data_IF_158908359649
#
_entry.id   IF_158908359649
#
_cell.length_a   1.000
_cell.length_b   1.000
_cell.length_c   1.000
_cell.angle_alpha   90.00
_cell.angle_beta   90.00
_cell.angle_gamma   90.00
#
_symmetry.space_group_name_H-M   'P 1'
#
loop_
_entity.id
_entity.type
_entity.pdbx_description
1 polymer ?
#
# COMPACT_ATOMS: atom_id res chain seq x y z
N UNK A 1 28.84 48.36 -39.29
CA UNK A 1 30.23 47.85 -40.34
C UNK A 1 30.06 46.65 -39.73
N UNK A 2 28.91 46.15 -40.84
CA UNK A 2 28.63 44.26 -40.69
C UNK A 2 30.22 43.88 -41.43
N UNK A 3 30.94 42.46 -40.92
CA UNK A 3 31.31 41.36 -41.53
C UNK A 3 31.12 40.15 -40.50
N UNK A 4 31.16 39.03 -41.16
CA UNK A 4 30.07 37.86 -40.36
C UNK A 4 30.78 37.00 -39.58
N UNK A 5 30.31 36.32 -38.60
CA UNK A 5 30.45 35.01 -37.79
C UNK A 5 30.64 33.82 -39.07
N UNK A 6 31.73 32.99 -38.89
CA UNK A 6 31.70 32.22 -39.92
C UNK A 6 31.53 30.35 -39.22
N UNK A 7 30.18 30.16 -39.75
CA UNK A 7 29.65 28.96 -39.71
C UNK A 7 30.72 28.04 -39.52
N UNK A 8 30.62 27.36 -38.38
CA UNK A 8 31.40 26.06 -38.10
C UNK A 8 30.46 25.10 -38.40
N UNK A 9 30.12 24.21 -39.33
CA UNK A 9 29.37 22.81 -39.59
C UNK A 9 30.44 21.74 -38.90
N UNK A 10 29.61 21.21 -38.39
CA UNK A 10 29.90 20.00 -37.55
C UNK A 10 29.60 18.78 -38.18
N UNK A 11 30.08 18.05 -39.11
CA UNK A 11 30.07 16.55 -40.12
C UNK A 11 30.16 15.53 -38.71
N UNK A 12 29.02 14.50 -38.93
CA UNK A 12 29.08 13.33 -38.16
C UNK A 12 29.72 12.47 -38.64
N UNK A 13 29.86 11.34 -38.23
CA UNK A 13 30.60 10.21 -38.87
C UNK A 13 29.93 9.40 -39.74
N UNK A 14 29.79 8.61 -40.63
CA UNK A 14 29.31 7.78 -41.11
C UNK A 14 29.13 6.05 -40.36
N UNK A 15 27.71 6.23 -39.78
CA UNK A 15 27.14 4.72 -38.86
C UNK A 15 27.25 3.57 -39.80
N UNK A 16 28.45 2.53 -38.85
CA UNK A 16 28.61 1.48 -39.38
C UNK A 16 27.36 0.62 -38.84
N UNK A 17 26.90 0.03 -40.35
CA UNK A 17 25.58 -0.91 -40.23
C UNK A 17 26.44 -1.91 -39.63
N UNK A 18 25.66 -2.17 -38.55
CA UNK A 18 25.65 -3.71 -37.72
C UNK A 18 24.87 -4.77 -38.48
N UNK A 19 25.44 -5.82 -39.05
CA UNK A 19 24.57 -6.68 -39.90
C UNK A 19 23.36 -7.44 -38.82
N UNK A 20 22.08 -7.96 -39.36
CA UNK A 20 20.90 -8.19 -39.02
C UNK A 20 21.34 -10.04 -38.56
N UNK A 21 21.01 -10.51 -37.59
CA UNK A 21 21.05 -12.12 -37.37
C UNK A 21 20.10 -12.75 -38.29
N UNK A 22 20.43 -13.99 -38.23
CA UNK A 22 19.63 -14.79 -39.09
C UNK A 22 18.36 -15.43 -38.39
N UNK A 23 17.10 -14.64 -39.04
CA UNK A 23 15.44 -15.68 -38.37
C UNK A 23 15.75 -17.21 -38.46
N UNK A 24 14.88 -17.71 -37.16
CA UNK A 24 14.84 -19.19 -36.94
C UNK A 24 13.79 -19.45 -38.20
N UNK A 25 14.12 -20.73 -39.05
CA UNK A 25 13.19 -21.89 -39.94
C UNK A 25 11.74 -22.04 -39.19
N UNK A 26 10.93 -22.13 -40.28
CA UNK A 26 9.31 -22.41 -39.44
C UNK A 26 9.13 -23.95 -39.36
N UNK A 27 8.71 -23.86 -37.73
CA UNK A 27 7.91 -25.28 -37.42
C UNK A 27 7.00 -25.84 -37.96
N UNK A 28 7.12 -27.03 -38.65
CA UNK A 28 6.13 -27.08 -39.26
C UNK A 28 5.09 -27.92 -38.27
N UNK A 29 3.63 -27.48 -38.35
CA UNK A 29 2.87 -28.55 -37.68
C UNK A 29 2.67 -29.77 -38.36
N UNK A 30 2.39 -30.68 -37.58
CA UNK A 30 2.51 -32.27 -38.00
C UNK A 30 0.75 -32.36 -37.53
N UNK A 31 -0.12 -32.41 -37.92
CA UNK A 31 -1.57 -32.99 -37.44
C UNK A 31 -1.89 -34.40 -37.71
N UNK A 32 -2.21 -34.80 -36.20
CA UNK A 32 -2.21 -36.39 -35.90
C UNK A 32 -3.57 -36.47 -35.30
N UNK A 33 -4.86 -36.93 -36.30
CA UNK A 33 -5.76 -37.90 -36.27
C UNK A 33 -6.38 -37.82 -34.99
N UNK A 34 -7.78 -37.30 -34.81
CA UNK A 34 -9.47 -38.11 -34.76
C UNK A 34 -8.69 -39.44 -33.93
N UNK A 35 -9.55 -39.73 -32.38
CA UNK A 35 -10.18 -40.87 -32.45
C UNK A 35 -11.36 -41.12 -31.51
N UNK A 36 -12.18 -41.47 -32.17
CA UNK A 36 -14.05 -40.97 -31.99
C UNK A 36 -14.27 -41.55 -30.53
N UNK A 37 -15.04 -41.23 -30.00
CA UNK A 37 -16.02 -42.07 -28.98
C UNK A 37 -15.81 -43.33 -28.22
N UNK A 38 -16.63 -43.49 -26.83
CA UNK A 38 -17.36 -43.97 -26.22
C UNK A 38 -17.93 -43.43 -25.00
N UNK A 39 -19.18 -42.82 -24.51
CA UNK A 39 -20.12 -42.51 -24.06
C UNK A 39 -20.81 -43.82 -23.66
N UNK A 40 -21.06 -43.65 -21.87
CA UNK A 40 -22.02 -44.76 -21.35
C UNK A 40 -22.01 -44.14 -19.75
N UNK A 41 -23.27 -44.07 -19.75
CA UNK A 41 -24.02 -43.75 -18.46
C UNK A 41 -23.92 -43.65 -17.14
N UNK A 42 -23.99 -43.10 -16.01
CA UNK A 42 -24.79 -43.47 -14.95
C UNK A 42 -25.47 -44.80 -14.32
N UNK A 43 -25.94 -44.85 -13.19
CA UNK A 43 -25.92 -44.15 -11.83
C UNK A 43 -25.42 -44.88 -9.89
N UNK A 44 -25.70 -44.74 -9.17
CA UNK A 44 -26.02 -44.87 -8.07
C UNK A 44 -24.92 -45.46 -6.60
N UNK A 45 -25.64 -44.49 -5.94
CA UNK A 45 -25.89 -44.77 -4.49
C UNK A 45 -24.73 -45.46 -3.52
N UNK A 46 -24.07 -45.25 -2.47
CA UNK A 46 -24.75 -45.33 -1.17
C UNK A 46 -23.64 -44.49 0.29
N UNK A 47 -24.46 -44.21 1.10
CA UNK A 47 -23.99 -43.57 2.24
C UNK A 47 -23.13 -44.74 2.87
N UNK A 48 -21.57 -43.91 3.83
CA UNK A 48 -22.10 -44.52 4.82
C UNK A 48 -20.95 -43.42 6.03
N UNK A 49 -21.06 -43.65 7.56
CA UNK A 49 -20.97 -42.25 8.13
C UNK A 49 -19.65 -43.36 8.78
N UNK A 50 -19.29 -41.96 10.11
CA UNK A 50 -18.48 -42.73 11.20
C UNK A 50 -16.81 -42.22 11.00
N UNK A 51 -16.15 -41.56 11.86
CA UNK A 51 -16.36 -40.73 13.29
C UNK A 51 -14.95 -40.46 13.66
N UNK A 52 -15.01 -39.37 14.47
CA UNK A 52 -13.87 -39.07 14.83
C UNK A 52 -13.07 -39.67 16.08
N UNK A 53 -11.97 -39.42 16.12
CA UNK A 53 -11.54 -39.66 17.98
C UNK A 53 -10.69 -38.19 18.16
N UNK A 54 -11.63 -38.05 19.87
CA UNK A 54 -11.04 -37.10 20.87
C UNK A 54 -9.77 -37.90 21.46
N UNK A 55 -8.86 -36.84 21.48
CA UNK A 55 -7.42 -37.39 22.48
C UNK A 55 -7.64 -35.86 23.58
N UNK A 56 -8.14 -36.54 24.48
CA UNK A 56 -7.41 -35.58 25.81
C UNK A 56 -6.15 -35.91 26.45
N UNK A 57 -5.57 -34.56 26.45
CA UNK A 57 -3.83 -34.82 27.65
C UNK A 57 -3.92 -34.37 28.56
N UNK A 58 -3.99 -34.78 29.90
CA UNK A 58 -4.09 -33.94 31.29
C UNK A 58 -2.47 -33.75 31.72
N UNK A 59 -2.59 -32.53 32.44
CA UNK A 59 -1.38 -32.30 33.44
C UNK A 59 -1.51 -33.33 34.35
N UNK A 60 0.07 -33.39 35.30
CA UNK A 60 0.19 -33.23 36.33
C UNK A 60 0.98 -32.11 36.84
N UNK A 61 0.55 -31.89 38.53
CA UNK A 61 1.58 -31.34 38.89
C UNK A 61 2.63 -32.43 39.72
N UNK A 62 3.57 -31.44 40.27
CA UNK A 62 4.96 -30.96 41.54
C UNK A 62 5.20 -32.12 42.14
N UNK A 63 6.24 -32.87 42.77
CA UNK A 63 6.59 -33.16 43.41
C UNK A 63 7.95 -32.55 44.71
N UNK A 64 8.50 -32.24 45.10
CA UNK A 64 9.84 -31.06 45.44
C UNK A 64 10.53 -32.13 46.68
N UNK A 65 12.12 -32.01 47.22
CA UNK A 65 13.28 -32.81 48.32
C UNK A 65 14.18 -32.60 47.45
N UNK A 66 15.29 -31.86 47.91
CA UNK A 66 16.25 -31.59 48.88
C UNK A 66 17.58 -31.62 48.40
N UNK A 67 18.34 -30.49 48.40
CA UNK A 67 20.12 -30.28 48.73
C UNK A 67 20.76 -30.98 48.83
N UNK A 68 22.24 -30.86 48.32
CA UNK A 68 23.16 -30.35 49.04
C UNK A 68 24.50 -30.14 48.52
N UNK A 69 25.56 -28.96 48.07
CA UNK A 69 26.97 -28.49 47.86
C UNK A 69 27.65 -29.03 47.05
N UNK A 70 27.65 -27.71 45.88
CA UNK A 70 29.32 -27.73 45.94
C UNK A 70 30.48 -28.24 45.23
N UNK A 71 30.57 -27.77 43.76
CA UNK A 71 31.96 -27.32 43.45
C UNK A 71 32.37 -26.70 42.25
N UNK A 72 32.70 -25.14 42.41
CA UNK A 72 33.32 -24.39 41.58
C UNK A 72 34.12 -25.08 40.20
N UNK A 73 33.40 -24.18 38.94
CA UNK A 73 34.90 -24.06 38.05
C UNK A 73 34.13 -23.17 37.27
N UNK A 74 34.61 -21.65 37.48
CA UNK A 74 35.05 -20.24 36.51
C UNK A 74 36.12 -20.37 35.04
N UNK A 75 35.99 -19.62 34.43
CA UNK A 75 35.13 -19.09 33.51
C UNK A 75 35.47 -19.15 31.75
N UNK A 76 34.20 -19.25 31.44
CA UNK A 76 34.84 -18.45 29.98
C UNK A 76 33.49 -17.43 28.78
N UNK A 77 33.73 -16.26 29.69
CA UNK A 77 33.54 -15.26 29.34
C UNK A 77 32.48 -15.25 27.58
N UNK A 78 31.75 -15.35 27.20
CA UNK A 78 30.86 -14.94 25.99
C UNK A 78 30.14 -13.52 26.44
N UNK A 79 30.93 -12.17 26.63
CA UNK A 79 30.28 -11.12 26.85
C UNK A 79 29.47 -11.25 25.00
N UNK A 80 28.04 -11.44 25.10
CA UNK A 80 27.00 -10.48 24.13
C UNK A 80 26.36 -9.40 24.28
N UNK A 81 26.59 -8.50 23.64
CA UNK A 81 25.99 -6.96 24.23
C UNK A 81 24.42 -7.41 24.31
N UNK A 82 24.45 -7.35 25.59
CA UNK A 82 22.75 -7.27 25.50
C UNK A 82 22.39 -5.78 26.21
N UNK A 83 23.32 -4.74 26.27
CA UNK A 83 23.33 -3.16 27.05
C UNK A 83 23.05 -2.09 25.67
N UNK A 84 22.72 -2.54 24.66
CA UNK A 84 22.40 -1.97 23.22
C UNK A 84 21.05 -1.74 23.24
N UNK A 85 20.12 -2.77 23.42
CA UNK A 85 18.45 -2.80 23.51
C UNK A 85 17.67 -2.26 24.61
N UNK A 86 18.26 -2.08 25.82
CA UNK A 86 17.65 -1.54 26.88
C UNK A 86 17.77 -0.05 26.57
N UNK A 87 19.49 0.29 26.07
CA UNK A 87 19.75 1.93 25.99
C UNK A 87 18.97 2.87 24.90
N UNK A 88 18.50 1.65 23.48
CA UNK A 88 17.72 2.29 22.41
C UNK A 88 16.30 2.61 23.11
N UNK A 89 15.96 1.73 23.57
CA UNK A 89 13.99 1.89 24.39
C UNK A 89 13.80 2.74 25.42
N UNK A 90 14.98 2.99 26.42
CA UNK A 90 14.77 4.05 27.04
C UNK A 90 15.26 5.34 26.61
N UNK A 91 15.73 5.42 25.44
CA UNK A 91 16.08 6.71 24.66
C UNK A 91 15.11 7.08 24.00
N UNK A 92 14.31 5.93 23.02
CA UNK A 92 13.12 6.47 22.26
C UNK A 92 11.76 6.91 23.25
N UNK A 93 11.68 6.27 24.45
CA UNK A 93 10.78 6.64 25.80
C UNK A 93 10.94 8.16 25.68
N UNK A 94 12.09 8.49 26.35
CA UNK A 94 12.30 9.30 26.30
C UNK A 94 12.19 11.11 25.41
N UNK A 95 12.47 10.80 23.98
CA UNK A 95 12.27 11.76 22.94
C UNK A 95 10.80 11.49 22.36
N UNK A 96 10.24 10.62 22.71
CA UNK A 96 8.51 10.36 22.70
C UNK A 96 7.94 11.36 23.96
N UNK A 97 8.67 10.93 25.00
CA UNK A 97 7.54 11.77 26.16
C UNK A 97 7.99 12.99 25.52
N UNK A 98 8.70 13.75 25.43
CA UNK A 98 9.50 14.96 25.31
C UNK A 98 8.26 16.10 24.27
N UNK A 99 8.15 15.21 23.07
CA UNK A 99 7.27 15.16 22.05
C UNK A 99 5.98 15.31 21.96
N UNK A 100 5.56 14.38 22.93
CA UNK A 100 4.31 14.23 23.53
C UNK A 100 3.70 15.70 24.32
N UNK A 101 4.24 15.76 25.34
CA UNK A 101 4.46 17.14 26.09
C UNK A 101 4.37 18.37 25.23
N UNK A 102 5.33 18.22 24.35
CA UNK A 102 5.55 19.60 23.51
C UNK A 102 3.61 19.93 23.00
N UNK A 103 3.34 19.11 22.69
CA UNK A 103 1.98 19.10 22.48
C UNK A 103 0.72 19.39 23.24
N UNK A 104 0.99 19.23 24.56
CA UNK A 104 0.22 19.81 25.58
C UNK A 104 -0.26 18.61 26.22
N UNK A 105 -0.33 17.42 25.60
CA UNK A 105 -0.65 16.00 26.32
C UNK A 105 0.45 15.85 27.32
N UNK A 106 -0.81 15.33 28.59
CA UNK A 106 -0.34 14.37 29.31
C UNK A 106 0.05 13.42 29.40
N UNK A 107 1.04 12.50 29.42
CA UNK A 107 0.90 10.90 28.91
C UNK A 107 1.47 10.26 30.32
N UNK A 108 1.60 10.41 31.24
CA UNK A 108 2.40 10.06 32.18
C UNK A 108 1.40 8.94 33.26
N UNK A 109 -0.09 9.10 32.91
CA UNK A 109 -1.04 8.44 33.51
C UNK A 109 -1.56 7.14 31.96
N UNK A 110 -1.26 7.23 30.91
CA UNK A 110 -1.21 6.48 29.78
C UNK A 110 -0.82 5.04 30.00
N UNK A 111 -1.28 4.67 29.45
CA UNK A 111 -0.90 2.77 29.52
C UNK A 111 -0.52 2.17 28.19
N UNK A 112 0.84 2.00 27.62
CA UNK A 112 0.77 1.85 26.44
C UNK A 112 0.19 0.17 25.81
N UNK A 113 -0.30 0.46 24.41
CA UNK A 113 -1.16 -0.66 23.40
C UNK A 113 -2.42 -0.31 23.96
N UNK A 114 -2.57 0.93 24.85
CA UNK A 114 -4.30 0.61 25.18
C UNK A 114 -4.59 2.48 24.27
N UNK A 115 -5.95 2.35 24.11
CA UNK A 115 -6.27 3.64 23.84
C UNK A 115 -6.84 4.33 25.38
N UNK A 116 -6.56 5.64 25.75
CA UNK A 116 -6.77 6.74 26.64
C UNK A 116 -7.32 8.33 26.40
N UNK A 117 -8.41 7.99 27.34
CA UNK A 117 -9.40 9.02 27.39
C UNK A 117 -9.10 10.68 27.79
N UNK A 118 -8.46 11.38 26.68
CA UNK A 118 -7.74 12.91 27.56
C UNK A 118 -9.04 14.20 27.65
N UNK A 119 -8.27 15.28 28.49
CA UNK A 119 -8.98 16.23 27.62
C UNK A 119 -7.76 16.95 26.99
N UNK A 120 -8.49 17.08 25.32
CA UNK A 120 -7.98 17.61 24.45
C UNK A 120 -7.36 19.33 24.44
N UNK A 121 -5.96 19.48 24.94
CA UNK A 121 -5.38 20.59 24.88
C UNK A 121 -5.33 21.43 23.99
N UNK A 122 -5.72 21.45 23.06
CA UNK A 122 -6.50 22.03 21.72
C UNK A 122 -7.76 22.98 22.06
N UNK A 123 -8.54 21.78 22.74
CA UNK A 123 -10.32 22.74 22.59
C UNK A 123 -10.25 22.77 24.37
N UNK A 124 -9.53 22.37 25.23
CA UNK A 124 -9.78 22.13 27.06
C UNK A 124 -11.05 21.11 26.77
N UNK A 125 -12.06 20.14 25.87
CA UNK A 125 -13.44 19.67 26.58
C UNK A 125 -14.37 20.93 26.32
N UNK A 126 -13.21 22.35 25.80
CA UNK A 126 -14.46 23.28 25.87
C UNK A 126 -15.45 23.47 26.92
N UNK A 127 -16.63 23.64 26.90
CA UNK A 127 -17.68 24.23 28.23
C UNK A 127 -17.70 23.18 29.29
N UNK A 128 -17.61 21.57 28.66
CA UNK A 128 -18.20 20.76 29.16
C UNK A 128 -17.23 20.12 30.02
N UNK A 129 -15.97 20.56 29.49
CA UNK A 129 -14.42 19.87 30.04
C UNK A 129 -14.37 18.56 29.56
N UNK A 130 -14.60 18.08 28.60
CA UNK A 130 -15.03 16.69 28.05
C UNK A 130 -13.31 16.16 28.26
N UNK A 131 -13.31 14.61 28.40
CA UNK A 131 -12.17 14.01 27.73
C UNK A 131 -12.51 13.57 26.86
N UNK A 132 -12.56 14.24 25.43
CA UNK A 132 -13.05 14.21 24.29
C UNK A 132 -11.60 13.54 23.65
N UNK A 133 -10.19 13.67 23.77
CA UNK A 133 -9.23 13.35 23.19
C UNK A 133 -9.07 11.57 23.25
N UNK A 134 -8.91 10.89 22.36
CA UNK A 134 -8.49 9.55 22.15
C UNK A 134 -7.08 9.96 22.16
N UNK A 135 -6.29 9.31 22.51
CA UNK A 135 -4.51 9.31 22.94
C UNK A 135 -4.39 7.70 23.02
N UNK A 136 -3.66 7.46 21.71
CA UNK A 136 -2.57 5.83 21.92
C UNK A 136 -1.14 5.78 22.31
N UNK A 137 -0.34 5.41 22.93
CA UNK A 137 1.24 4.86 22.77
C UNK A 137 1.33 3.69 22.59
N UNK A 138 2.37 3.71 21.29
CA UNK A 138 2.80 2.11 20.65
C UNK A 138 3.40 1.35 21.99
N UNK A 139 3.04 0.30 22.02
CA UNK A 139 3.82 -0.97 22.82
C UNK A 139 5.32 -0.62 23.19
N UNK A 140 5.93 -0.40 22.23
CA UNK A 140 7.68 -0.41 21.93
C UNK A 140 7.99 0.92 22.04
N UNK A 141 7.00 2.15 22.33
CA UNK A 141 7.40 3.59 22.28
C UNK A 141 7.96 3.98 21.36
N UNK A 142 7.75 3.58 20.18
CA UNK A 142 7.95 4.22 19.03
C UNK A 142 7.36 5.71 18.31
N UNK A 143 5.96 5.61 18.54
CA UNK A 143 4.87 6.55 18.12
C UNK A 143 4.22 6.71 19.21
N UNK A 144 3.28 7.94 19.00
CA UNK A 144 2.11 8.10 19.78
C UNK A 144 1.10 8.36 18.88
N UNK A 145 -0.19 8.56 18.59
CA UNK A 145 -1.37 8.98 18.18
C UNK A 145 -2.50 9.42 19.18
N UNK A 146 -3.08 10.45 18.48
CA UNK A 146 -4.24 11.37 18.93
C UNK A 146 -5.47 11.31 17.90
N UNK A 147 -6.53 11.52 18.61
CA UNK A 147 -8.01 12.56 17.75
C UNK A 147 -8.73 12.74 19.05
N UNK A 148 -8.75 14.01 18.71
CA UNK A 148 -10.23 14.77 19.41
C UNK A 148 -11.40 14.68 18.79
N UNK A 149 -12.32 13.77 19.24
CA UNK A 149 -13.75 13.23 18.86
C UNK A 149 -15.17 14.56 19.11
N UNK A 150 -14.34 15.98 19.65
CA UNK A 150 -15.00 17.06 19.52
C UNK A 150 -14.92 17.28 17.78
N UNK A 151 -16.48 17.46 17.63
CA UNK A 151 -16.85 17.79 16.17
C UNK A 151 -16.26 19.12 16.07
N UNK A 152 -16.43 19.86 16.61
CA UNK A 152 -15.35 21.59 16.62
C UNK A 152 -14.09 21.73 16.63
N UNK A 153 -13.64 20.62 16.62
CA UNK A 153 -11.89 20.51 17.02
C UNK A 153 -11.47 19.89 16.30
N UNK A 154 -12.19 18.17 16.50
CA UNK A 154 -11.29 17.62 15.13
C UNK A 154 -9.48 17.44 15.25
N UNK A 155 -8.92 17.70 16.14
CA UNK A 155 -7.72 17.90 16.07
C UNK A 155 -6.69 16.11 16.29
N UNK A 156 -6.28 15.75 15.35
CA UNK A 156 -5.49 14.80 14.84
C UNK A 156 -4.41 14.75 14.86
N UNK A 157 -3.31 13.64 14.99
CA UNK A 157 -2.05 13.54 14.31
C UNK A 157 -1.52 12.27 15.36
N UNK A 158 -0.31 11.84 14.76
CA UNK A 158 0.26 11.35 15.21
C UNK A 158 1.95 11.76 15.19
N UNK A 159 2.99 11.13 16.20
CA UNK A 159 4.56 11.04 16.15
C UNK A 159 5.40 10.03 16.77
N UNK A 160 6.25 10.13 15.94
CA UNK A 160 7.21 8.98 16.35
C UNK A 160 8.38 9.34 17.10
N UNK A 161 9.53 8.71 17.62
CA UNK A 161 10.31 9.01 18.12
C UNK A 161 11.58 9.41 17.57
N UNK A 162 11.63 8.52 16.40
CA UNK A 162 12.42 9.19 15.75
C UNK A 162 12.42 10.54 15.09
N UNK A 163 13.19 10.82 14.31
CA UNK A 163 13.10 12.62 13.65
C UNK A 163 12.46 12.44 12.42
N UNK A 164 11.48 11.51 11.97
CA UNK A 164 10.07 11.53 11.06
C UNK A 164 9.74 12.82 11.65
N UNK A 165 9.57 14.28 11.00
CA UNK A 165 9.20 15.80 11.43
C UNK A 165 7.40 15.69 11.42
N UNK A 166 6.87 16.30 12.70
CA UNK A 166 6.00 15.98 13.04
C UNK A 166 5.10 16.88 11.68
N UNK A 167 4.07 16.28 11.45
CA UNK A 167 2.87 16.57 10.64
C UNK A 167 1.49 17.33 11.49
N UNK A 168 1.64 18.84 11.09
CA UNK A 168 0.35 19.35 11.91
C UNK A 168 -0.63 19.09 10.28
N UNK A 169 -1.90 18.39 11.30
CA UNK A 169 -2.82 18.38 10.32
C UNK A 169 -3.90 19.57 10.16
N UNK A 170 -4.09 19.54 8.69
CA UNK A 170 -4.60 20.98 8.32
C UNK A 170 -6.30 20.84 9.11
N UNK A 171 -6.74 22.21 9.27
CA UNK A 171 -8.06 22.38 9.60
C UNK A 171 -8.71 22.09 8.54
N UNK A 172 -9.73 21.57 7.97
CA UNK A 172 -10.54 21.70 7.17
C UNK A 172 -12.49 20.81 7.55
N UNK A 173 -13.07 21.66 7.61
CA UNK A 173 -14.37 21.18 7.86
C UNK A 173 -14.92 20.48 7.26
N UNK A 174 -14.72 18.66 7.60
CA UNK A 174 -15.16 17.62 6.92
C UNK A 174 -15.91 17.45 7.98
N UNK A 175 -17.40 17.32 7.26
CA UNK A 175 -18.47 16.32 8.08
C UNK A 175 -18.25 14.88 8.12
N UNK A 176 -17.55 14.23 9.07
CA UNK A 176 -16.76 13.02 9.34
C UNK A 176 -18.23 12.05 9.51
N UNK A 177 -18.36 11.41 8.85
CA UNK A 177 -19.29 10.24 8.63
C UNK A 177 -18.78 9.33 9.53
N UNK A 178 -18.95 8.85 10.34
CA UNK A 178 -18.51 7.33 11.22
C UNK A 178 -17.67 6.96 10.49
N UNK A 179 -16.57 6.44 10.14
CA UNK A 179 -15.53 5.57 9.55
C UNK A 179 -15.34 4.51 10.25
N UNK A 180 -16.13 3.44 9.85
CA UNK A 180 -16.14 2.02 10.04
C UNK A 180 -14.32 1.79 10.16
N UNK A 181 -13.77 1.64 10.98
CA UNK A 181 -12.35 1.06 10.76
C UNK A 181 -11.94 0.16 9.68
N UNK A 182 -11.31 -0.28 8.73
CA UNK A 182 -11.64 -0.67 7.81
C UNK A 182 -9.98 -1.65 8.15
N UNK A 183 -10.40 -2.73 8.35
CA UNK A 183 -9.31 -3.78 8.96
C UNK A 183 -9.19 -5.22 7.94
N UNK A 184 -8.58 -6.19 7.37
CA UNK A 184 -8.53 -6.89 6.80
C UNK A 184 -9.63 -8.05 7.23
N UNK A 185 -9.84 -8.17 8.59
CA UNK A 185 -10.73 -9.58 9.12
C UNK A 185 -12.01 -8.52 8.94
N UNK A 186 -12.31 -7.04 8.88
CA UNK A 186 -13.75 -6.41 8.74
C UNK A 186 -14.35 -6.88 7.26
N UNK A 187 -13.28 -6.89 6.44
CA UNK A 187 -13.66 -7.41 4.77
C UNK A 187 -13.18 -8.66 4.31
N UNK A 188 -12.57 -9.68 5.54
CA UNK A 188 -12.65 -11.05 5.26
C UNK A 188 -12.05 -11.47 4.39
N UNK A 189 -10.64 -10.54 4.34
CA UNK A 189 -9.66 -10.85 3.42
C UNK A 189 -8.24 -12.27 4.46
N UNK A 190 -8.24 -12.45 3.40
CA UNK A 190 -6.99 -13.82 3.18
C UNK A 190 -6.13 -13.95 2.67
N UNK A 191 -4.68 -14.06 2.97
CA UNK A 191 -4.14 -14.30 2.00
C UNK A 191 -4.32 -15.45 0.39
N UNK A 192 -3.63 -15.40 -0.77
CA UNK A 192 -3.82 -15.42 -1.75
C UNK A 192 -3.53 -16.85 -1.94
N UNK A 193 -4.51 -17.89 -2.34
CA UNK A 193 -4.20 -19.16 -2.78
C UNK A 193 -4.22 -19.93 -3.59
N UNK A 194 -3.61 -21.11 -4.10
CA UNK A 194 -2.67 -21.13 -5.20
C UNK A 194 -3.15 -21.22 -6.70
N UNK A 195 -4.68 -21.25 -6.71
CA UNK A 195 -5.60 -20.50 -7.72
C UNK A 195 -4.85 -19.04 -8.42
N UNK A 196 -4.98 -18.27 -7.67
CA UNK A 196 -4.73 -16.57 -7.60
C UNK A 196 -2.92 -16.65 -7.67
N UNK A 197 -2.52 -17.81 -7.16
CA UNK A 197 -1.05 -17.40 -6.92
C UNK A 197 -0.31 -18.09 -8.69
N UNK A 198 -0.78 -18.72 -8.80
CA UNK A 198 -0.69 -19.48 -10.90
C UNK A 198 -1.41 -18.18 -11.33
N UNK A 199 -2.51 -17.42 -11.37
CA UNK A 199 -3.03 -16.44 -11.95
C UNK A 199 -2.14 -15.08 -12.60
N UNK A 200 -0.92 -14.94 -11.42
CA UNK A 200 -0.26 -14.18 -11.22
C UNK A 200 0.82 -14.51 -11.39
N UNK A 201 1.66 -15.55 -11.86
CA UNK A 201 2.65 -16.57 -12.25
C UNK A 201 2.19 -16.65 -13.49
N UNK A 202 1.32 -16.50 -14.48
CA UNK A 202 1.27 -16.46 -15.88
C UNK A 202 1.18 -15.27 -16.02
N UNK A 203 1.56 -14.05 -15.73
CA UNK A 203 1.55 -12.37 -15.91
C UNK A 203 2.99 -12.15 -15.28
N UNK A 204 3.85 -13.40 -14.96
CA UNK A 204 5.18 -12.87 -14.58
C UNK A 204 4.97 -11.78 -13.72
N UNK A 205 4.28 -12.25 -12.61
CA UNK A 205 4.36 -11.07 -11.54
C UNK A 205 4.61 -12.81 -10.06
N UNK A 206 5.65 -12.24 -9.39
CA UNK A 206 6.01 -12.62 -8.29
C UNK A 206 5.49 -13.11 -7.33
N UNK A 207 5.21 -13.51 -6.13
CA UNK A 207 4.54 -13.97 -4.63
C UNK A 207 5.22 -13.04 -4.04
N UNK A 208 6.80 -12.53 -3.84
CA UNK A 208 7.38 -11.20 -3.27
C UNK A 208 6.77 -9.68 -3.15
N UNK A 209 6.29 -9.13 -4.92
CA UNK A 209 5.91 -8.50 -5.43
C UNK A 209 4.16 -8.17 -4.71
N UNK A 210 3.40 -9.74 -4.62
CA UNK A 210 2.09 -9.57 -4.36
C UNK A 210 2.46 -9.11 -2.76
N UNK A 211 3.04 -10.33 -2.23
CA UNK A 211 3.20 -9.88 -0.58
C UNK A 211 3.52 -8.07 -0.06
N UNK A 212 4.38 -7.76 -1.03
CA UNK A 212 4.74 -6.29 -0.52
C UNK A 212 3.88 -5.47 -0.78
N UNK A 213 3.24 -5.43 -1.87
CA UNK A 213 1.51 -5.00 -2.33
C UNK A 213 0.47 -5.11 -1.45
N UNK A 214 0.43 -6.48 -0.79
CA UNK A 214 -0.51 -6.28 -0.07
C UNK A 214 -1.96 -6.80 -1.08
N UNK A 215 -1.61 -7.61 -1.68
CA UNK A 215 -2.35 -8.53 -2.45
C UNK A 215 -3.10 -9.39 -2.16
N UNK A 216 -4.19 -9.43 -1.61
CA UNK A 216 -5.19 -10.53 -0.92
C UNK A 216 -6.53 -10.96 -1.99
N UNK A 217 -6.98 -11.90 -1.29
CA UNK A 217 -8.27 -12.52 -1.59
C UNK A 217 -9.39 -12.24 -0.64
N UNK A 218 -10.85 -12.99 -1.25
CA UNK A 218 -11.64 -12.43 -0.11
C UNK A 218 -12.29 -14.17 -0.13
N UNK A 219 -11.85 -14.43 1.69
CA UNK A 219 -12.61 -15.56 2.30
C UNK A 219 -13.28 -15.89 1.71
N UNK A 220 -13.06 -17.62 1.28
CA UNK A 220 -14.63 -18.32 1.15
C UNK A 220 -14.87 -18.41 0.12
N UNK A 221 -14.09 -16.89 -1.29
CA UNK A 221 -14.26 -17.11 -2.83
C UNK A 221 -12.77 -16.93 -3.65
N UNK A 222 -12.22 -18.07 -3.76
CA UNK A 222 -11.07 -18.31 -4.48
C UNK A 222 -10.63 -17.55 -5.51
N UNK A 223 -11.60 -16.88 -5.93
CA UNK A 223 -11.68 -16.14 -7.64
C UNK A 223 -11.38 -14.86 -7.35
N UNK A 224 -11.85 -14.02 -6.16
CA UNK A 224 -11.68 -12.76 -6.02
C UNK A 224 -10.32 -12.09 -5.45
N UNK A 225 -9.28 -11.36 -6.25
CA UNK A 225 -8.53 -10.49 -6.02
C UNK A 225 -8.76 -9.16 -5.42
N UNK A 226 -8.48 -8.97 -4.35
CA UNK A 226 -8.08 -7.99 -3.26
C UNK A 226 -7.12 -6.98 -3.55
N UNK A 227 -7.19 -5.83 -4.31
CA UNK A 227 -6.20 -4.83 -3.81
C UNK A 227 -6.66 -3.97 -2.87
N UNK A 228 -5.23 -3.72 -2.19
CA UNK A 228 -5.73 -3.22 -0.60
C UNK A 228 -4.91 -1.45 -0.83
N UNK A 229 -5.43 -0.69 -0.60
CA UNK A 229 -5.60 0.68 -0.62
C UNK A 229 -4.72 0.49 0.82
N UNK A 230 -3.47 1.44 0.52
CA UNK A 230 -2.46 1.80 2.10
C UNK A 230 -2.06 3.16 2.21
N UNK A 231 -2.39 3.82 3.58
CA UNK A 231 -1.81 4.92 3.68
C UNK A 231 -0.94 4.74 5.21
N UNK A 232 0.47 4.82 5.02
CA UNK A 232 1.84 4.67 6.39
C UNK A 232 1.03 3.24 7.11
N UNK A 233 0.82 2.12 5.89
CA UNK A 233 0.43 1.23 6.31
C UNK A 233 -0.77 0.53 6.68
N UNK A 234 -1.89 1.87 6.88
CA UNK A 234 -3.10 1.58 7.35
C UNK A 234 -3.94 0.94 5.73
N UNK A 235 -4.79 0.25 6.08
CA UNK A 235 -5.83 0.11 4.88
C UNK A 235 -7.05 0.81 4.96
N UNK A 236 -7.13 1.39 4.11
CA UNK A 236 -7.97 3.21 3.89
C UNK A 236 -8.75 2.65 2.74
N UNK A 237 -9.11 1.32 1.80
CA UNK A 237 -9.53 1.10 0.90
C UNK A 237 -9.22 0.06 0.25
N UNK A 238 -10.39 -1.29 -0.25
CA UNK A 238 -10.32 -1.92 -0.81
C UNK A 238 -10.90 -2.08 -2.28
N UNK A 239 -9.95 -2.65 -3.55
CA UNK A 239 -10.64 -2.80 -4.67
C UNK A 239 -10.64 -3.91 -5.00
N UNK A 240 -11.47 -5.03 -5.58
CA UNK A 240 -12.16 -6.37 -6.04
C UNK A 240 -11.73 -6.29 -7.66
N UNK A 241 -11.19 -7.52 -7.90
CA UNK A 241 -11.50 -7.58 -9.26
C UNK A 241 -11.61 -9.45 -8.80
N UNK A 242 -12.58 -9.77 -9.93
CA UNK A 242 -13.00 -11.39 -10.31
C UNK A 242 -11.66 -12.09 -11.19
N UNK A 243 -11.32 -13.29 -11.72
CA UNK A 243 -10.50 -13.39 -12.86
C UNK A 243 -11.76 -13.01 -13.92
N UNK A 244 -12.47 -13.13 -13.86
CA UNK A 244 -13.45 -12.80 -15.44
C UNK A 244 -13.64 -11.10 -15.48
N UNK A 245 -12.64 -10.41 -14.80
CA UNK A 245 -12.44 -8.70 -15.06
C UNK A 245 -13.68 -8.19 -14.52
N UNK A 246 -14.64 -8.43 -13.50
CA UNK A 246 -15.27 -7.44 -13.06
C UNK A 246 -15.16 -6.84 -11.41
N UNK A 247 -15.26 -5.66 -11.72
CA UNK A 247 -14.54 -4.85 -10.61
C UNK A 247 -15.64 -3.84 -9.68
N UNK A 248 -15.18 -3.76 -8.36
CA UNK A 248 -15.93 -3.18 -7.24
C UNK A 248 -14.80 -2.59 -6.77
N UNK A 249 -15.40 -1.79 -5.63
CA UNK A 249 -14.43 -1.15 -4.23
C UNK A 249 -15.57 -0.45 -3.07
N UNK A 250 -14.78 -0.97 -2.08
CA UNK A 250 -15.39 -0.78 -0.51
C UNK A 250 -16.24 0.72 -0.71
N UNK A 251 -17.22 0.45 -0.05
CA UNK A 251 -18.13 1.92 -0.17
C UNK A 251 -17.70 2.98 0.96
N UNK A 252 -18.09 4.30 0.74
CA UNK A 252 -17.02 5.19 1.74
C UNK A 252 -15.53 5.05 2.10
N UNK A 253 -15.30 4.81 1.51
CA UNK A 253 -13.69 4.60 1.52
C UNK A 253 -12.60 6.31 0.97
N UNK A 254 -11.91 5.79 1.80
CA UNK A 254 -10.91 7.19 0.89
C UNK A 254 -10.60 7.16 -0.52
N UNK A 255 -10.42 7.88 -1.34
CA UNK A 255 -9.81 7.41 -2.76
C UNK A 255 -8.02 8.19 -2.79
N UNK A 256 -7.50 7.02 -2.67
CA UNK A 256 -5.99 7.55 -2.91
C UNK A 256 -5.34 6.50 -4.05
N UNK A 257 -4.19 6.68 -4.38
CA UNK A 257 -3.27 6.04 -5.19
C UNK A 257 -3.52 4.56 -4.46
N UNK A 258 -2.82 3.78 -5.42
CA UNK A 258 -2.87 2.28 -5.08
C UNK A 258 -1.37 2.34 -4.94
N UNK A 259 -0.58 2.18 -3.64
CA UNK A 259 1.19 2.47 -3.66
C UNK A 259 1.57 3.47 -3.09
N UNK A 260 0.54 4.00 -2.37
CA UNK A 260 0.81 5.90 -2.08
C UNK A 260 2.31 5.39 -1.21
N UNK A 261 2.08 4.79 -0.32
CA UNK A 261 3.59 4.51 0.43
C UNK A 261 5.05 4.60 -0.43
N UNK A 262 4.63 3.71 -1.15
CA UNK A 262 6.13 3.59 -1.82
C UNK A 262 6.62 4.79 -2.80
N UNK A 263 5.63 5.85 -3.03
CA UNK A 263 6.18 7.21 -3.41
C UNK A 263 6.19 8.52 -2.41
N UNK A 264 6.29 7.82 -0.69
CA UNK A 264 6.74 9.07 0.05
C UNK A 264 7.43 9.69 0.16
N UNK A 265 8.83 9.36 -0.10
CA UNK A 265 10.24 10.09 -0.37
C UNK A 265 10.92 9.51 -1.65
N UNK A 266 9.84 9.68 -2.68
CA UNK A 266 10.74 9.37 -3.69
C UNK A 266 10.24 10.82 -5.03
N UNK A 267 11.30 11.41 -5.34
CA UNK A 267 11.80 12.64 -6.13
C UNK A 267 11.16 12.66 -7.75
N UNK A 268 10.74 11.30 -7.92
CA UNK A 268 10.27 11.09 -9.49
C UNK A 268 9.29 9.62 -9.09
N UNK A 269 8.20 9.60 -9.63
CA UNK A 269 6.71 8.96 -9.65
C UNK A 269 6.41 8.48 -11.01
N UNK A 270 6.41 7.19 -11.22
CA UNK A 270 4.76 6.95 -12.06
C UNK A 270 3.70 6.59 -11.76
N UNK A 271 2.77 7.07 -13.10
CA UNK A 271 2.00 6.91 -12.69
C UNK A 271 1.07 5.97 -13.99
N UNK A 272 0.41 4.78 -13.31
CA UNK A 272 -0.52 3.92 -14.25
C UNK A 272 -1.58 3.63 -14.28
N UNK A 273 -1.89 2.67 -15.18
CA UNK A 273 -3.71 3.04 -14.91
C UNK A 273 -4.04 2.13 -14.05
N UNK A 274 -3.71 0.90 -14.03
CA UNK A 274 -4.30 -0.38 -13.29
C UNK A 274 -3.72 -0.91 -11.80
N UNK A 275 -4.08 -1.60 -10.98
CA UNK A 275 -3.27 -2.41 -10.23
C UNK A 275 -2.05 -3.25 -10.35
N UNK A 276 -2.37 -4.29 -11.41
CA UNK A 276 -1.58 -5.85 -12.31
C UNK A 276 -0.94 -3.93 -13.14
N UNK A 277 -0.64 -2.99 -13.95
CA UNK A 277 0.06 -2.39 -14.18
C UNK A 277 1.42 -1.73 -13.20
N UNK A 278 0.78 -1.41 -11.78
CA UNK A 278 1.75 -0.94 -11.27
C UNK A 278 2.82 -2.58 -10.44
N UNK A 279 1.91 -3.62 -10.32
CA UNK A 279 2.61 -4.98 -10.15
C UNK A 279 3.54 -4.61 -11.17
N UNK A 280 3.68 -4.86 -12.40
CA UNK A 280 4.46 -5.02 -13.79
C UNK A 280 5.24 -4.12 -13.76
N UNK A 281 5.06 -2.89 -13.07
CA UNK A 281 6.43 -1.81 -12.66
C UNK A 281 7.43 -2.32 -12.03
N UNK A 282 6.80 -2.89 -11.03
CA UNK A 282 7.81 -3.41 -9.60
C UNK A 282 8.47 -4.50 -10.01
N UNK A 283 8.18 -5.50 -10.57
CA UNK A 283 8.67 -6.42 -11.57
C UNK A 283 9.65 -6.12 -12.27
N UNK A 284 9.43 -4.99 -12.82
CA UNK A 284 10.68 -4.34 -14.22
C UNK A 284 11.75 -3.29 -13.42
N UNK A 285 11.41 -3.54 -12.00
CA UNK A 285 12.41 -2.59 -11.34
C UNK A 285 12.18 -1.13 -10.68
N UNK A 286 10.81 -0.58 -11.24
CA UNK A 286 10.27 0.77 -11.05
C UNK A 286 9.36 0.59 -9.54
N UNK A 287 9.86 0.81 -8.54
CA UNK A 287 9.51 0.54 -6.73
C UNK A 287 8.68 1.86 -7.13
N UNK A 288 8.97 3.16 -7.47
CA UNK A 288 8.44 4.21 -7.62
C UNK A 288 7.27 4.47 -8.12
N UNK A 289 6.20 3.58 -7.85
CA UNK A 289 5.13 3.46 -8.87
C UNK A 289 3.59 3.46 -8.69
N UNK A 290 2.83 3.98 -8.95
CA UNK A 290 1.11 4.30 -8.38
C UNK A 290 0.39 3.67 -9.72
N UNK A 291 -0.70 2.97 -9.13
CA UNK A 291 -1.52 3.58 -10.08
C UNK A 291 -2.98 4.09 -9.43
N UNK A 292 -4.32 4.44 -10.75
CA UNK A 292 -5.01 5.39 -10.02
C UNK A 292 -5.97 4.79 -9.94
N UNK A 293 -7.03 5.60 -8.68
CA UNK A 293 -8.05 3.91 -8.24
C UNK A 293 -9.21 3.55 -9.32
N UNK A 294 -9.84 4.60 -10.04
CA UNK A 294 -10.77 4.23 -10.86
C UNK A 294 -10.63 4.03 -12.23
N UNK A 295 -9.39 3.94 -12.80
CA UNK A 295 -8.71 3.73 -14.07
C UNK A 295 -9.48 4.75 -15.12
N UNK A 296 -8.91 4.85 -16.64
CA UNK A 296 -9.77 5.66 -17.35
C UNK A 296 -10.67 6.30 -17.45
N UNK A 297 -11.36 7.50 -17.68
CA UNK A 297 -12.86 7.83 -18.26
C UNK A 297 -13.19 6.98 -19.57
N UNK A 298 -14.80 6.54 -19.64
CA UNK A 298 -15.07 6.12 -20.63
C UNK A 298 -15.40 6.94 -21.36
N UNK A 299 -15.63 8.24 -20.88
CA UNK A 299 -16.00 9.37 -21.49
C UNK A 299 -15.14 10.42 -21.36
N UNK A 300 -14.46 11.48 -22.32
CA UNK A 300 -14.00 12.79 -22.12
C UNK A 300 -15.27 13.66 -21.81
N UNK A 301 -15.42 14.12 -20.60
CA UNK A 301 -16.19 15.29 -20.86
C UNK A 301 -15.13 16.40 -20.99
N UNK A 302 -15.21 16.75 -21.95
CA UNK A 302 -14.64 18.10 -22.86
C UNK A 302 -15.01 19.47 -22.21
N UNK A 303 -15.62 19.31 -21.07
CA UNK A 303 -16.41 20.49 -20.53
C UNK A 303 -15.38 21.32 -19.16
N UNK A 304 -15.22 22.16 -19.24
CA UNK A 304 -14.21 22.99 -18.60
C UNK A 304 -14.00 22.48 -17.12
N UNK A 305 -13.13 22.80 -17.15
CA UNK A 305 -12.15 22.08 -15.73
C UNK A 305 -13.50 22.53 -14.40
N UNK A 306 -14.04 21.73 -13.45
CA UNK A 306 -14.86 22.09 -12.47
C UNK A 306 -13.93 22.30 -11.46
N UNK A 307 -14.25 23.26 -10.91
CA UNK A 307 -13.88 23.74 -9.67
C UNK A 307 -13.72 22.76 -8.38
N UNK A 308 -12.16 23.18 -7.75
CA UNK A 308 -11.39 22.14 -7.22
C UNK A 308 -12.90 21.23 -6.06
N UNK A 309 -13.91 21.69 -6.09
CA UNK A 309 -14.87 21.32 -5.00
C UNK A 309 -15.87 19.85 -5.81
N UNK A 310 -15.22 20.32 -6.72
CA UNK A 310 -16.65 19.28 -7.37
C UNK A 310 -16.39 18.06 -8.15
N UNK A 311 -15.21 18.18 -8.78
CA UNK A 311 -14.80 16.72 -9.49
C UNK A 311 -14.25 15.66 -8.49
N UNK A 312 -15.44 15.11 -7.97
CA UNK A 312 -15.35 13.43 -7.27
C UNK A 312 -14.34 12.55 -8.09
N UNK A 313 -14.11 12.48 -9.20
CA UNK A 313 -13.50 11.71 -9.97
C UNK A 313 -11.87 11.79 -10.03
N UNK A 314 -11.31 12.68 -9.68
CA UNK A 314 -9.82 13.21 -9.27
C UNK A 314 -10.04 13.90 -7.59
N UNK A 315 -10.90 13.21 -6.88
CA UNK A 315 -10.88 13.43 -5.30
C UNK A 315 -9.16 12.56 -4.40
N UNK A 316 -8.84 11.54 -5.21
CA UNK A 316 -7.39 10.82 -5.10
C UNK A 316 -6.17 11.87 -5.52
N UNK A 317 -6.14 12.78 -6.24
CA UNK A 317 -5.03 13.69 -6.78
C UNK A 317 -5.70 14.65 -5.14
N UNK A 318 -6.23 15.38 -4.61
CA UNK A 318 -6.36 15.93 -3.53
C UNK A 318 -6.21 15.30 -2.37
N UNK A 319 -6.79 13.99 -2.29
CA UNK A 319 -6.30 13.65 -1.20
C UNK A 319 -4.91 12.51 -0.90
N UNK A 320 -4.09 13.24 -1.61
CA UNK A 320 -2.49 12.50 -2.25
C UNK A 320 -1.46 13.77 -2.17
N UNK A 321 -2.18 14.98 -2.30
CA UNK A 321 -1.46 16.33 -2.29
C UNK A 321 -0.22 16.41 -1.88
N UNK A 322 -0.07 15.97 -0.25
CA UNK A 322 1.22 16.13 0.07
C UNK A 322 2.09 15.19 -0.32
N UNK A 323 2.11 14.07 -1.21
CA UNK A 323 3.10 13.39 -1.96
C UNK A 323 3.25 13.81 -3.09
N UNK A 324 2.44 14.61 -3.82
CA UNK A 324 2.49 15.01 -5.32
C UNK A 324 3.11 16.74 -4.90
N UNK A 325 3.36 17.30 -3.91
CA UNK A 325 3.83 18.41 -4.12
C UNK A 325 5.21 18.16 -3.73
N UNK A 326 5.92 17.42 -2.92
CA UNK A 326 7.33 17.10 -2.79
C UNK A 326 8.11 16.50 -3.79
N UNK A 327 7.26 15.43 -5.06
CA UNK A 327 7.54 14.85 -6.11
C UNK A 327 8.18 16.25 -7.35
N UNK A 328 9.34 16.09 -7.89
CA UNK A 328 9.86 17.05 -9.08
C UNK A 328 9.77 16.84 -10.54
N UNK A 329 8.96 15.21 -10.31
CA UNK A 329 9.25 14.58 -11.75
C UNK A 329 8.05 13.58 -11.74
N UNK A 330 6.75 13.75 -13.00
CA UNK A 330 5.64 12.89 -12.96
C UNK A 330 5.42 12.15 -14.15
N UNK A 331 5.75 11.02 -14.22
CA UNK A 331 5.53 10.27 -15.53
C UNK A 331 4.31 9.32 -15.70
N UNK A 332 3.32 9.95 -16.86
CA UNK A 332 2.18 9.11 -16.93
C UNK A 332 2.63 7.98 -18.01
N UNK A 333 2.13 6.90 -17.52
CA UNK A 333 2.31 5.49 -18.16
C UNK A 333 1.01 4.87 -18.49
N UNK A 334 0.06 5.81 -19.11
CA UNK A 334 -1.54 4.97 -19.33
C UNK A 334 -1.43 4.36 -20.36
N UNK A 335 -2.07 3.40 -20.79
CA UNK A 335 -2.87 2.78 -21.98
C UNK A 335 -2.36 3.37 -23.03
N UNK A 336 -1.91 2.88 -24.02
CA UNK A 336 -2.12 3.81 -25.34
C UNK A 336 -3.39 3.42 -26.42
N UNK A 337 -4.51 3.43 -25.72
CA UNK A 337 -6.13 3.55 -26.26
C UNK A 337 -6.46 4.68 -25.99
N UNK A 338 -7.97 5.32 -26.54
CA UNK A 338 -8.67 6.34 -26.00
C UNK A 338 -8.98 6.83 -24.80
N UNK A 339 -9.27 5.89 -24.28
CA UNK A 339 -9.07 5.63 -22.56
C UNK A 339 -8.25 6.80 -22.33
N UNK A 340 -6.74 5.70 -22.13
CA UNK A 340 -5.50 5.81 -21.33
C UNK A 340 -5.18 7.31 -21.57
N UNK A 341 -5.59 7.44 -23.14
CA UNK A 341 -4.87 9.20 -23.81
C UNK A 341 -5.68 9.94 -22.95
N UNK A 342 -7.29 9.82 -22.46
CA UNK A 342 -8.15 10.84 -22.40
C UNK A 342 -7.69 10.81 -20.69
N UNK A 343 -7.06 9.68 -19.94
CA UNK A 343 -6.60 9.89 -18.57
C UNK A 343 -5.39 10.56 -18.53
N UNK A 344 -4.67 10.36 -19.25
CA UNK A 344 -3.52 11.64 -19.38
C UNK A 344 -3.83 13.12 -19.70
N UNK A 345 -4.54 13.58 -20.60
CA UNK A 345 -5.19 14.66 -20.59
C UNK A 345 -5.83 15.03 -19.41
N UNK A 346 -6.17 14.29 -19.23
CA UNK A 346 -7.22 14.96 -17.70
C UNK A 346 -6.28 15.06 -16.72
N UNK A 347 -5.02 14.36 -16.13
CA UNK A 347 -4.57 14.28 -15.28
C UNK A 347 -3.23 15.63 -15.35
N UNK A 348 -2.79 16.02 -16.45
CA UNK A 348 -2.17 17.00 -17.09
C UNK A 348 -3.11 18.29 -17.22
N UNK A 349 -4.22 18.04 -16.98
CA UNK A 349 -5.07 19.07 -16.30
C UNK A 349 -5.30 19.75 -15.03
N UNK A 350 -4.59 18.92 -14.35
CA UNK A 350 -4.71 19.30 -12.62
C UNK A 350 -3.23 20.21 -12.59
N UNK A 351 -3.55 21.08 -11.17
CA UNK A 351 -2.05 21.65 -10.89
C UNK A 351 -0.78 21.45 -10.88
N UNK A 352 -0.75 20.32 -10.71
CA UNK A 352 0.79 19.27 -10.95
C UNK A 352 1.28 18.46 -12.42
N UNK A 353 0.72 19.39 -13.32
CA UNK A 353 0.61 19.32 -14.78
C UNK A 353 2.36 19.89 -15.15
N UNK A 354 3.17 20.89 -14.59
CA UNK A 354 4.25 21.21 -14.81
C UNK A 354 5.30 20.42 -14.21
N UNK A 355 4.66 19.32 -13.84
CA UNK A 355 5.84 18.39 -13.16
C UNK A 355 5.88 16.69 -13.88
N UNK A 356 4.51 16.70 -14.43
CA UNK A 356 3.81 15.51 -15.86
C UNK A 356 4.75 15.57 -16.79
N UNK A 357 5.18 14.81 -17.06
CA UNK A 357 5.42 14.21 -18.75
C UNK A 357 4.83 12.66 -19.12
N UNK A 358 3.99 13.37 -20.04
CA UNK A 358 3.79 11.50 -20.92
C UNK A 358 4.74 11.11 -21.67
N UNK A 359 4.63 9.95 -21.02
CA UNK A 359 5.15 9.03 -21.82
C UNK A 359 5.14 7.83 -22.72
N UNK A 360 5.29 8.45 -23.93
CA UNK A 360 5.13 7.53 -24.97
C UNK A 360 5.65 5.93 -25.20
N UNK A 361 5.40 5.01 -24.18
CA UNK A 361 5.73 3.75 -23.74
C UNK A 361 5.02 2.47 -24.48
N UNK A 362 4.52 2.95 -26.06
CA UNK A 362 4.38 1.59 -26.75
C UNK A 362 4.65 2.27 -28.23
N UNK A 363 6.10 1.86 -28.26
CA UNK A 363 6.20 1.36 -29.62
C UNK A 363 7.51 0.77 -29.70
N UNK A 364 7.96 -0.05 -28.52
CA UNK A 364 9.53 -0.98 -29.24
C UNK A 364 9.60 -2.61 -28.81
N UNK A 365 9.06 -3.06 -29.85
CA UNK A 365 8.98 -4.50 -29.97
C UNK A 365 7.96 -5.52 -29.97
#
# INVERSE_FOLDING_TARGET
MDKPLSKMTFEMPPHTRLRPTPSPPPSHFIPTRTSKILSLDHPNLLLASSSKPIFRISLPKNRFHSISHARLSKPTEVIVDVENEEEEETSDLAKLKQKVEALGIKSDSCIPGLYDHLICPKCKGGRSMEKSLSFHISQNWKFAMWRCFRLECGWAGQVFADNRKYFPGVRQHAKINFSRSLTEKSLRLEPLGDELLTYFAERMISNKTLEKNYVMQVAGDRKIIAFTYRRNGLLVGCKYRTVDKKFWQEKGTEKIFYGLDDIADADEIIIVEGEIDKLSMEEAGFLNCVSVPDGAPQTVSLTELPSSEKDSRFQYLWNCKDYLDKVSRIILATDGDIPGQALAEELTSSPWKRKMLASELAEER
#
